data_IF_915273796287
#
_entry.id   IF_915273796287
#
_cell.length_a   1.000
_cell.length_b   1.000
_cell.length_c   1.000
_cell.angle_alpha   90.00
_cell.angle_beta   90.00
_cell.angle_gamma   90.00
#
_symmetry.space_group_name_H-M   'P 1'
#
loop_
_entity.id
_entity.type
_entity.pdbx_description
1 polymer ?
#
# COMPACT_ATOMS: atom_id res chain seq x y z
N UNK A 1 -2.92 22.96 10.77
CA UNK A 1 -3.11 21.99 11.93
C UNK A 1 -2.61 22.47 13.04
N UNK A 2 -2.83 22.56 14.34
CA UNK A 2 -2.69 23.25 15.46
C UNK A 2 -1.16 22.13 15.80
N UNK A 3 0.06 23.13 16.62
CA UNK A 3 1.42 22.40 17.20
C UNK A 3 0.95 22.07 18.28
N UNK A 4 1.15 20.87 18.55
CA UNK A 4 0.88 19.82 19.64
C UNK A 4 2.04 19.96 20.55
N UNK A 5 2.38 20.41 21.76
CA UNK A 5 2.98 20.42 22.88
C UNK A 5 2.73 18.65 23.21
N UNK A 6 3.69 17.76 22.95
CA UNK A 6 3.95 16.51 22.70
C UNK A 6 4.99 15.70 22.64
N UNK A 7 5.16 14.62 22.80
CA UNK A 7 5.68 13.71 22.26
C UNK A 7 5.22 12.20 21.55
N UNK A 8 5.70 11.52 20.48
CA UNK A 8 4.62 10.47 20.17
C UNK A 8 5.03 9.48 21.02
N UNK A 9 4.30 8.17 20.81
CA UNK A 9 4.27 7.09 21.31
C UNK A 9 5.49 5.67 21.46
N UNK A 10 6.35 6.13 19.94
CA UNK A 10 7.31 5.60 20.04
C UNK A 10 8.81 6.50 21.00
N UNK A 11 8.99 7.50 21.09
CA UNK A 11 9.24 8.25 21.85
C UNK A 11 9.13 7.64 23.52
N UNK A 12 7.54 7.69 23.73
CA UNK A 12 7.25 7.49 25.07
C UNK A 12 7.87 5.96 25.22
N UNK A 13 7.34 4.97 24.81
CA UNK A 13 7.80 3.63 24.98
C UNK A 13 9.35 3.15 24.92
N UNK A 14 10.03 3.60 24.29
CA UNK A 14 11.83 3.43 24.72
C UNK A 14 12.17 3.95 25.94
N UNK A 15 11.31 5.30 26.93
CA UNK A 15 11.42 5.93 27.86
C UNK A 15 10.95 4.58 29.04
N UNK A 16 9.70 4.34 29.01
CA UNK A 16 9.06 3.38 29.42
C UNK A 16 8.79 2.12 29.50
N UNK A 17 10.07 1.30 29.60
CA UNK A 17 9.89 0.18 28.63
C UNK A 17 9.32 -1.15 29.38
N UNK A 18 8.50 -0.39 31.12
CA UNK A 18 7.73 -1.49 31.43
C UNK A 18 6.47 -0.27 32.04
N UNK A 19 5.33 -0.35 30.98
CA UNK A 19 4.31 0.99 31.53
C UNK A 19 3.43 -0.22 32.20
N UNK A 20 2.49 0.80 33.59
CA UNK A 20 1.60 0.31 33.80
C UNK A 20 0.23 -0.10 33.36
N UNK A 21 -0.31 -0.51 34.09
CA UNK A 21 -1.82 -1.06 33.77
C UNK A 21 -3.10 0.75 33.52
N UNK A 22 -2.54 1.59 34.22
CA UNK A 22 -3.41 2.88 33.55
C UNK A 22 -2.86 3.45 32.94
N UNK A 23 -1.85 3.40 32.51
CA UNK A 23 -1.32 4.26 31.44
C UNK A 23 -1.47 3.75 29.84
N UNK A 24 -1.39 1.34 29.98
CA UNK A 24 -2.07 1.46 28.98
C UNK A 24 -3.33 1.31 28.21
N UNK A 25 -3.85 1.55 29.65
CA UNK A 25 -5.40 1.69 28.82
C UNK A 25 -5.90 2.64 29.23
N UNK A 26 -5.55 4.31 29.32
CA UNK A 26 -5.79 5.11 28.67
C UNK A 26 -4.94 5.73 27.38
N UNK A 27 -3.79 4.69 26.91
CA UNK A 27 -3.60 4.58 25.42
C UNK A 27 -4.53 4.28 24.77
N UNK A 28 -5.07 3.08 24.79
CA UNK A 28 -5.70 1.83 24.82
C UNK A 28 -7.40 2.73 24.35
N UNK A 29 -7.80 3.22 25.13
CA UNK A 29 -9.08 3.79 25.19
C UNK A 29 -9.51 4.86 24.28
N UNK A 30 -8.37 5.79 24.40
CA UNK A 30 -8.41 7.04 23.46
C UNK A 30 -7.94 7.11 22.35
N UNK A 31 -7.24 6.15 22.01
CA UNK A 31 -6.69 5.68 20.24
C UNK A 31 -8.16 4.78 19.57
N UNK A 32 -8.69 3.63 20.36
CA UNK A 32 -9.62 3.16 20.12
C UNK A 32 -10.98 3.65 20.00
N UNK A 33 -10.78 5.03 20.82
CA UNK A 33 -12.06 6.35 20.55
C UNK A 33 -11.88 7.04 19.21
N UNK A 34 -10.96 6.90 18.89
CA UNK A 34 -10.16 8.09 17.53
C UNK A 34 -11.06 7.42 16.65
N UNK A 35 -10.52 5.67 16.80
CA UNK A 35 -11.08 4.86 15.29
C UNK A 35 -11.85 4.66 15.45
N UNK A 36 -12.84 4.58 16.63
CA UNK A 36 -14.29 4.06 16.72
C UNK A 36 -15.12 5.50 15.57
N UNK A 37 -14.68 6.67 16.14
CA UNK A 37 -15.25 7.79 15.34
C UNK A 37 -14.82 7.77 13.71
N UNK A 38 -13.83 7.45 13.94
CA UNK A 38 -13.10 7.42 12.35
C UNK A 38 -13.97 6.55 11.41
N UNK A 39 -14.38 5.32 11.59
CA UNK A 39 -14.91 3.93 11.09
C UNK A 39 -16.40 4.29 11.36
N UNK A 40 -16.87 4.93 12.01
CA UNK A 40 -18.47 5.24 11.99
C UNK A 40 -18.60 6.07 10.96
N UNK A 41 -17.19 6.88 10.26
CA UNK A 41 -17.60 7.49 8.74
C UNK A 41 -16.75 6.94 7.79
N UNK A 42 -16.76 5.16 7.72
CA UNK A 42 -16.27 4.85 6.71
C UNK A 42 -14.86 5.30 6.56
N UNK A 43 -14.15 5.81 7.13
CA UNK A 43 -12.78 6.23 7.32
C UNK A 43 -11.42 5.21 7.83
N UNK A 44 -10.57 4.29 6.97
CA UNK A 44 -9.38 3.42 7.46
C UNK A 44 -8.81 4.65 7.09
N UNK A 45 -7.81 4.33 8.44
CA UNK A 45 -6.25 4.92 8.73
C UNK A 45 -4.87 4.75 8.11
N UNK A 46 -5.19 3.84 7.57
CA UNK A 46 -3.92 2.45 7.03
C UNK A 46 -2.88 2.91 7.21
N UNK A 47 -2.46 3.55 8.65
CA UNK A 47 -1.21 3.78 9.01
C UNK A 47 -0.91 3.70 10.42
N UNK A 48 -1.54 2.91 11.21
CA UNK A 48 -1.82 3.07 12.83
C UNK A 48 -0.41 2.74 13.08
N UNK A 49 0.76 3.47 13.89
CA UNK A 49 1.95 3.24 14.50
C UNK A 49 1.91 4.05 15.48
N UNK A 50 3.53 3.38 16.46
CA UNK A 50 3.56 4.42 17.51
C UNK A 50 4.04 6.12 17.25
N UNK A 51 4.65 6.01 16.15
CA UNK A 51 4.92 7.58 15.47
C UNK A 51 3.63 8.46 15.23
N UNK A 52 2.77 7.65 15.05
CA UNK A 52 1.49 8.57 14.41
C UNK A 52 0.55 8.57 15.73
N UNK A 53 1.06 8.23 16.85
CA UNK A 53 -0.16 8.60 17.79
C UNK A 53 0.90 9.49 19.20
N UNK A 54 0.39 11.17 19.02
CA UNK A 54 0.47 11.71 19.76
C UNK A 54 0.20 11.75 21.23
N UNK A 55 0.83 11.85 22.20
CA UNK A 55 0.55 12.02 23.66
C UNK A 55 0.84 13.46 24.04
N UNK A 56 0.22 14.32 24.18
CA UNK A 56 0.15 15.72 24.62
C UNK A 56 0.08 15.65 26.40
N UNK A 57 1.10 16.94 26.88
CA UNK A 57 1.40 17.54 28.28
C UNK A 57 0.33 17.77 29.43
N UNK A 58 -0.89 17.31 28.74
CA UNK A 58 -2.25 16.82 29.67
C UNK A 58 -2.95 15.67 29.73
N UNK A 59 -2.26 14.94 29.13
CA UNK A 59 -2.88 13.00 28.99
C UNK A 59 -3.61 12.89 27.99
N UNK A 60 -3.80 13.55 27.00
CA UNK A 60 -4.65 13.04 25.83
C UNK A 60 -3.97 12.91 24.71
N UNK A 61 -4.30 11.91 24.09
CA UNK A 61 -3.93 10.95 23.27
C UNK A 61 -4.63 11.73 21.44
N UNK A 62 -3.47 11.81 20.74
CA UNK A 62 -4.18 12.11 19.49
C UNK A 62 -3.47 11.50 18.29
N UNK A 63 -4.91 10.54 17.59
CA UNK A 63 -4.09 9.99 16.12
C UNK A 63 -3.89 10.90 15.33
N UNK A 64 -2.33 10.64 14.76
CA UNK A 64 -1.81 12.01 13.40
C UNK A 64 -2.24 11.33 12.58
N UNK A 65 -2.35 11.74 11.12
CA UNK A 65 -1.58 11.63 9.86
C UNK A 65 -2.89 10.45 9.52
N UNK A 66 -4.07 10.55 9.55
CA UNK A 66 -5.40 9.79 8.57
C UNK A 66 -4.66 10.27 7.06
N UNK A 67 -3.88 8.59 6.41
CA UNK A 67 -2.68 8.92 5.73
C UNK A 67 -3.02 9.79 4.83
N UNK A 68 -2.66 11.17 4.55
CA UNK A 68 -3.19 11.47 3.32
C UNK A 68 -2.03 11.68 2.17
N UNK A 69 -1.03 10.74 2.59
CA UNK A 69 0.26 10.51 1.94
C UNK A 69 -0.24 9.06 1.29
N UNK A 70 -1.56 8.85 1.22
CA UNK A 70 -1.70 7.57 0.34
C UNK A 70 -2.87 7.75 -0.45
N UNK A 71 -3.83 9.48 -0.95
CA UNK A 71 -4.26 9.36 -2.18
C UNK A 71 -3.35 8.52 -3.42
N UNK A 72 -3.44 7.49 -3.60
CA UNK A 72 -3.12 6.83 -4.38
C UNK A 72 -4.25 5.22 -4.11
N UNK A 73 -5.02 5.56 -4.30
CA UNK A 73 -6.43 3.99 -5.33
C UNK A 73 -6.82 3.82 -3.93
N UNK A 74 -8.49 4.26 -4.29
CA UNK A 74 -9.46 2.98 -3.76
C UNK A 74 -9.62 2.05 -4.92
N UNK A 75 -9.06 1.14 -4.64
CA UNK A 75 -9.59 -0.61 -5.00
C UNK A 75 -8.48 -1.09 -5.42
N UNK A 76 -7.44 -0.37 -6.07
CA UNK A 76 -6.15 -1.36 -6.15
C UNK A 76 -5.23 -2.11 -5.01
N UNK A 77 -4.95 -3.18 -5.47
CA UNK A 77 -3.93 -4.00 -4.34
C UNK A 77 -3.08 -2.42 -4.25
N UNK A 78 -2.46 -2.86 -2.96
CA UNK A 78 -1.33 -2.26 -2.20
C UNK A 78 0.09 -2.80 -3.34
N UNK A 79 0.35 -1.76 -4.24
CA UNK A 79 1.12 -2.03 -5.17
C UNK A 79 2.59 -1.22 -4.31
N UNK A 80 3.34 -2.64 -4.09
CA UNK A 80 4.40 -2.86 -2.90
C UNK A 80 5.44 -1.92 -3.63
N UNK A 81 5.64 -1.23 -4.97
CA UNK A 81 6.26 -0.90 -5.77
C UNK A 81 6.18 0.56 -6.19
N UNK A 82 5.29 1.30 -5.84
CA UNK A 82 6.10 3.03 -5.83
C UNK A 82 6.80 3.76 -5.50
N UNK A 83 8.08 3.46 -5.83
CA UNK A 83 9.44 4.75 -5.77
C UNK A 83 9.83 5.00 -5.08
N UNK A 84 10.85 5.07 -4.79
CA UNK A 84 11.97 6.14 -3.91
C UNK A 84 11.82 6.09 -2.40
N UNK A 85 10.79 5.78 -0.99
CA UNK A 85 10.90 5.73 0.30
C UNK A 85 11.76 4.36 0.28
N UNK A 86 12.81 4.59 1.10
CA UNK A 86 13.06 3.11 1.96
C UNK A 86 11.85 2.86 2.51
N UNK A 87 11.56 1.63 2.03
CA UNK A 87 10.62 0.60 3.20
C UNK A 87 11.13 0.35 4.60
N UNK A 88 10.79 1.11 5.32
CA UNK A 88 10.94 0.49 6.89
C UNK A 88 10.15 -0.72 6.90
N UNK A 89 10.77 -0.96 7.82
CA UNK A 89 10.23 -2.84 7.89
C UNK A 89 8.77 -2.76 8.31
N UNK A 90 8.17 -3.35 7.77
CA UNK A 90 6.90 -3.28 7.99
C UNK A 90 5.76 -3.54 9.25
N UNK A 91 6.56 -3.05 10.28
CA UNK A 91 6.11 -3.78 11.72
C UNK A 91 4.87 -3.72 11.92
N UNK A 92 4.32 -2.90 11.65
CA UNK A 92 2.45 -2.33 11.83
C UNK A 92 1.89 -2.65 10.64
N UNK A 93 1.96 -3.42 9.89
CA UNK A 93 1.42 -3.82 8.54
C UNK A 93 0.15 -4.57 8.86
N UNK A 94 -0.95 -4.93 8.55
CA UNK A 94 -1.73 -5.87 8.86
C UNK A 94 -1.67 -6.80 7.51
N UNK A 95 -1.93 -8.28 7.69
CA UNK A 95 -2.32 -9.35 6.67
C UNK A 95 -2.52 -9.00 5.57
N UNK A 96 -4.03 -8.55 5.41
CA UNK A 96 -4.27 -7.43 4.35
C UNK A 96 -3.59 -6.68 3.43
N UNK A 97 -2.99 -5.83 4.79
CA UNK A 97 -2.03 -4.94 3.69
C UNK A 97 -1.02 -5.70 3.29
N UNK A 98 -0.29 -6.55 3.63
CA UNK A 98 0.99 -7.27 3.18
C UNK A 98 0.83 -7.92 1.78
N UNK A 99 -0.50 -8.30 1.74
CA UNK A 99 -1.38 -9.22 0.75
C UNK A 99 -2.11 -7.98 -0.37
N UNK A 100 -1.94 -7.22 0.03
CA UNK A 100 -2.67 -5.96 -1.04
C UNK A 100 -4.09 -6.28 -1.30
N UNK A 101 -5.10 -6.71 -0.18
CA UNK A 101 -6.13 -7.16 -0.08
C UNK A 101 -6.87 -5.55 -0.12
N UNK A 102 -8.31 -5.18 -0.17
CA UNK A 102 -9.16 -4.27 0.16
C UNK A 102 -8.90 -4.36 1.97
N UNK A 103 -8.78 -2.82 2.07
CA UNK A 103 -8.61 -2.36 3.34
C UNK A 103 -10.02 -2.04 4.12
N UNK A 104 -9.94 -2.60 5.24
CA UNK A 104 -11.50 -2.03 6.27
C UNK A 104 -10.94 -1.88 7.30
N UNK A 105 -11.48 -1.14 8.52
CA UNK A 105 -11.57 -0.71 9.73
C UNK A 105 -10.77 -2.01 10.55
N UNK A 106 -11.02 -3.26 10.48
CA UNK A 106 -10.23 -4.11 11.15
C UNK A 106 -9.02 -4.08 10.73
N UNK A 107 -8.14 -3.80 9.39
CA UNK A 107 -7.34 -3.63 9.09
C UNK A 107 -6.65 -2.64 10.46
N UNK A 108 -6.90 -1.32 10.73
CA UNK A 108 -6.82 -0.36 11.59
C UNK A 108 -6.69 -1.24 12.93
N UNK A 109 -7.59 -2.16 13.28
CA UNK A 109 -7.83 -3.00 14.83
C UNK A 109 -6.26 -3.55 14.39
N UNK A 110 -5.95 -4.40 13.68
CA UNK A 110 -4.65 -5.11 13.51
C UNK A 110 -3.44 -4.22 13.52
N UNK A 111 -3.24 -3.45 13.25
CA UNK A 111 -2.00 -2.43 13.44
C UNK A 111 -1.86 -1.86 14.32
N UNK A 112 -3.52 -1.37 14.79
CA UNK A 112 -3.33 -1.15 16.38
C UNK A 112 -3.07 -2.11 17.33
N UNK A 113 -3.31 -3.26 16.97
CA UNK A 113 -3.10 -4.96 17.96
C UNK A 113 -1.22 -4.80 18.12
N UNK A 114 -0.86 -4.63 16.77
CA UNK A 114 0.49 -4.84 17.21
C UNK A 114 1.16 -3.20 17.78
N UNK A 115 0.55 -1.73 17.80
CA UNK A 115 1.10 -1.20 18.34
C UNK A 115 1.19 -1.40 20.44
N UNK A 116 -0.09 -1.75 20.58
CA UNK A 116 -0.53 -2.03 21.77
C UNK A 116 0.73 -3.04 22.59
N UNK A 117 1.09 -4.17 21.48
CA UNK A 117 1.39 -5.40 21.76
C UNK A 117 3.14 -5.14 22.17
N UNK A 118 3.39 -3.78 21.01
CA UNK A 118 4.92 -3.31 21.17
C UNK A 118 4.80 -2.56 22.50
N UNK A 119 3.45 -1.60 22.76
CA UNK A 119 3.67 -1.30 24.07
C UNK A 119 3.98 -1.61 25.18
N UNK A 120 2.91 -3.16 25.54
CA UNK A 120 3.21 -3.94 26.64
C UNK A 120 4.89 -4.64 26.59
N UNK A 121 5.10 -4.78 25.49
CA UNK A 121 6.04 -6.01 25.80
C UNK A 121 7.10 -5.43 25.38
N UNK A 122 7.35 -3.60 25.32
CA UNK A 122 8.51 -3.04 24.58
C UNK A 122 8.81 -3.05 23.63
N UNK A 123 8.65 -4.51 22.37
CA UNK A 123 9.21 -4.43 21.31
C UNK A 123 7.93 -5.67 20.20
N UNK A 124 8.21 -4.51 19.13
CA UNK A 124 6.56 -5.66 18.02
C UNK A 124 6.93 -7.46 18.44
N UNK A 125 5.77 -7.67 17.87
CA UNK A 125 5.24 -8.83 18.09
C UNK A 125 6.41 -10.06 17.05
N UNK A 126 6.70 -8.96 15.65
CA UNK A 126 7.49 -9.55 14.71
C UNK A 126 8.56 -8.54 14.05
N UNK A 127 9.77 -9.71 14.47
CA UNK A 127 11.14 -8.65 13.80
C UNK A 127 12.11 -9.69 13.01
N UNK A 128 12.46 -8.99 12.37
CA UNK A 128 13.55 -9.72 11.26
C UNK A 128 14.58 -8.96 10.65
N UNK A 129 15.89 -9.43 10.35
CA UNK A 129 16.72 -9.22 9.47
C UNK A 129 15.61 -8.34 8.13
N UNK A 130 15.39 -8.95 7.29
CA UNK A 130 14.37 -8.34 6.06
C UNK A 130 13.40 -7.69 6.40
N UNK A 131 12.43 -6.77 5.66
CA UNK A 131 11.14 -6.07 5.60
C UNK A 131 10.35 -7.73 5.23
N UNK A 132 10.75 -8.27 4.35
CA UNK A 132 9.92 -9.72 3.95
C UNK A 132 10.18 -10.80 4.87
N UNK A 133 10.64 -10.86 5.78
CA UNK A 133 10.60 -11.77 7.01
C UNK A 133 9.98 -11.28 7.58
N UNK A 134 9.60 -10.01 8.09
CA UNK A 134 8.97 -9.00 8.95
C UNK A 134 7.25 -9.39 8.57
N UNK A 135 7.15 -9.23 7.42
CA UNK A 135 5.50 -9.44 6.11
C UNK A 135 5.32 -10.74 6.11
N UNK A 136 6.01 -11.56 6.11
CA UNK A 136 5.76 -12.90 6.01
C UNK A 136 5.29 -13.56 7.54
N UNK A 137 5.53 -12.85 8.82
CA UNK A 137 5.35 -13.28 10.33
C UNK A 137 4.19 -12.91 10.41
N UNK A 138 3.81 -11.57 9.48
CA UNK A 138 2.33 -11.02 9.91
C UNK A 138 1.50 -11.91 9.55
N UNK A 139 1.68 -12.95 8.18
CA UNK A 139 0.85 -13.87 7.64
C UNK A 139 0.95 -15.27 8.13
N UNK A 140 2.01 -15.47 8.98
CA UNK A 140 2.04 -16.71 8.98
C UNK A 140 2.14 -16.96 10.56
N UNK A 141 3.05 -16.03 11.12
CA UNK A 141 3.84 -16.57 12.53
C UNK A 141 2.54 -15.84 13.81
N UNK A 142 2.22 -16.90 14.86
CA UNK A 142 1.67 -16.53 16.06
C UNK A 142 2.55 -15.32 16.77
N UNK A 143 1.96 -14.11 17.55
CA UNK A 143 2.82 -13.84 18.67
C UNK A 143 3.13 -14.50 20.22
N UNK A 144 4.21 -14.46 20.35
CA UNK A 144 4.49 -14.65 21.51
C UNK A 144 3.08 -14.18 22.78
N UNK A 145 2.65 -15.39 23.20
CA UNK A 145 1.59 -14.48 24.36
C UNK A 145 2.24 -13.56 25.60
N UNK A 146 1.60 -12.44 25.32
CA UNK A 146 1.61 -11.75 26.20
C UNK A 146 1.60 -11.59 27.81
N UNK A 147 1.09 -13.07 28.44
CA UNK A 147 1.05 -13.37 29.58
C UNK A 147 2.23 -14.21 29.98
N UNK A 148 3.30 -14.25 28.83
CA UNK A 148 4.31 -14.93 29.11
C UNK A 148 5.56 -13.63 29.46
N UNK A 149 5.44 -12.58 28.76
CA UNK A 149 6.00 -11.04 29.23
C UNK A 149 5.63 -10.50 30.08
N UNK A 150 4.70 -10.44 31.25
CA UNK A 150 3.68 -9.55 31.42
C UNK A 150 2.46 -10.18 32.17
N UNK A 151 3.37 -10.82 33.20
CA UNK A 151 1.91 -11.98 34.05
C UNK A 151 1.35 -11.11 35.02
N UNK A 152 2.19 -9.62 35.05
CA UNK A 152 1.64 -8.82 35.97
C UNK A 152 -0.07 -7.96 35.50
N UNK A 153 -0.04 -8.03 33.85
CA UNK A 153 -1.45 -7.68 33.87
C UNK A 153 -2.01 -8.19 33.68
N UNK A 154 -4.02 -8.32 33.65
CA UNK A 154 -4.92 -8.28 33.45
C UNK A 154 -5.12 -9.91 32.42
N UNK A 155 -4.96 -10.77 32.52
CA UNK A 155 -5.14 -11.61 31.66
C UNK A 155 -6.16 -11.24 30.00
N UNK A 156 -7.85 -11.28 30.27
CA UNK A 156 -8.37 -10.27 29.33
C UNK A 156 -7.69 -9.51 28.41
N UNK A 157 -7.06 -8.53 29.19
CA UNK A 157 -6.32 -7.47 28.37
C UNK A 157 -4.86 -8.26 27.37
N UNK A 158 -4.75 -9.15 27.77
CA UNK A 158 -3.77 -9.65 27.11
C UNK A 158 -4.65 -10.41 25.62
N UNK A 159 -5.95 -10.85 26.73
CA UNK A 159 -6.53 -12.05 25.09
C UNK A 159 -7.68 -10.97 24.09
N UNK A 160 -7.51 -9.60 24.59
CA UNK A 160 -7.98 -8.44 23.44
C UNK A 160 -6.86 -8.21 22.81
N UNK A 161 -5.86 -8.23 23.34
CA UNK A 161 -4.54 -7.86 22.44
C UNK A 161 -4.68 -9.04 21.10
N UNK A 162 -4.44 -9.98 21.64
CA UNK A 162 -3.98 -11.36 21.22
C UNK A 162 -5.40 -11.73 20.05
N UNK A 163 -6.64 -11.18 20.21
CA UNK A 163 -7.75 -11.16 19.32
C UNK A 163 -7.90 -10.08 18.18
N UNK A 164 -7.03 -8.86 18.20
CA UNK A 164 -6.61 -7.68 17.45
C UNK A 164 -5.31 -8.11 16.50
N UNK A 165 -4.74 -9.43 17.19
CA UNK A 165 -3.60 -9.83 16.09
C UNK A 165 -4.58 -11.10 15.10
N UNK A 166 -5.11 -11.36 15.43
CA UNK A 166 -5.86 -12.73 14.82
C UNK A 166 -5.62 -12.28 12.94
N UNK A 167 -5.57 -13.47 12.40
CA UNK A 167 -4.54 -13.41 10.72
C UNK A 167 -6.19 -12.64 10.04
N UNK A 168 -7.12 -13.91 10.43
CA UNK A 168 -8.38 -13.61 9.26
C UNK A 168 -9.23 -12.38 10.05
N UNK A 169 -9.47 -11.18 9.25
CA UNK A 169 -10.50 -10.16 9.63
C UNK A 169 -11.93 -10.83 10.57
N UNK A 170 -12.42 -11.70 10.09
CA UNK A 170 -13.50 -12.27 10.66
C UNK A 170 -12.99 -12.81 11.87
N UNK A 171 -12.19 -12.86 13.00
CA UNK A 171 -11.73 -13.32 13.79
C UNK A 171 -11.44 -12.34 14.66
N UNK A 172 -11.34 -10.94 14.38
CA UNK A 172 -11.17 -9.93 15.00
C UNK A 172 -12.07 -9.43 15.53
N UNK A 173 -11.99 -8.21 16.07
CA UNK A 173 -13.13 -7.57 16.86
C UNK A 173 -13.82 -6.81 15.28
N UNK A 174 -15.41 -6.58 15.20
CA UNK A 174 -15.57 -6.20 13.95
C UNK A 174 -16.08 -4.95 14.09
N UNK A 175 -15.75 -4.09 14.98
CA UNK A 175 -15.66 -2.42 14.96
C UNK A 175 -14.83 -1.92 16.18
N UNK A 176 -14.00 -0.78 16.18
CA UNK A 176 -13.37 -0.13 17.13
C UNK A 176 -14.33 0.15 18.07
N UNK A 177 -15.73 0.52 17.96
CA UNK A 177 -16.41 0.40 19.18
C UNK A 177 -16.67 -0.74 19.91
N UNK A 178 -16.61 -1.83 19.01
CA UNK A 178 -16.86 -3.06 20.12
C UNK A 178 -15.51 -3.24 20.75
N UNK A 179 -14.34 -3.26 20.59
CA UNK A 179 -13.30 -3.37 21.11
C UNK A 179 -13.35 -2.06 22.20
N UNK A 180 -13.42 -0.74 21.96
CA UNK A 180 -13.46 0.24 23.23
C UNK A 180 -14.80 -0.57 24.09
N UNK A 181 -15.97 -1.13 23.79
CA UNK A 181 -16.60 -1.86 25.22
C UNK A 181 -16.03 -2.64 25.83
N UNK A 182 -15.22 -3.58 25.77
CA UNK A 182 -14.23 -4.23 26.02
C UNK A 182 -13.14 -3.69 27.14
N UNK A 183 -12.72 -2.97 26.67
CA UNK A 183 -11.36 -1.78 27.06
C UNK A 183 -11.84 -1.39 28.14
N UNK A 184 -13.01 -0.63 28.14
CA UNK A 184 -14.29 -0.14 29.29
C UNK A 184 -14.27 -0.81 30.33
N UNK A 185 -14.36 -1.79 29.91
CA UNK A 185 -15.26 -2.87 30.98
C UNK A 185 -14.34 -2.94 31.76
N UNK A 186 -12.89 -3.52 31.56
CA UNK A 186 -11.26 -3.69 32.07
C UNK A 186 -11.22 -2.82 33.11
N UNK A 187 -11.18 -1.71 32.51
CA UNK A 187 -11.13 -0.31 32.92
C UNK A 187 -11.94 0.14 34.12
N UNK A 188 -13.45 -0.39 34.31
CA UNK A 188 -14.29 -0.57 35.26
C UNK A 188 -13.74 -1.25 36.04
N UNK A 189 -13.43 -2.38 36.03
CA UNK A 189 -13.13 -3.42 36.90
C UNK A 189 -12.13 -3.30 37.56
N UNK A 190 -10.94 -2.82 37.24
CA UNK A 190 -9.72 -2.52 37.67
C UNK A 190 -9.25 -1.15 38.07
N UNK A 191 -9.92 -0.03 37.73
CA UNK A 191 -9.65 1.18 37.97
C UNK A 191 -11.28 1.61 38.89
N UNK A 192 -11.94 0.75 39.17
CA UNK A 192 -13.53 2.02 39.82
C UNK A 192 -13.41 3.04 39.61
N UNK A 193 -14.42 3.75 40.11
CA UNK A 193 -14.47 4.82 39.91
C UNK A 193 -14.04 5.98 40.20
N UNK A 194 -12.68 5.57 40.26
CA UNK A 194 -11.19 6.57 40.27
C UNK A 194 -10.41 6.63 39.17
N UNK A 195 -10.90 6.83 38.24
CA UNK A 195 -10.45 7.23 36.92
C UNK A 195 -9.73 8.05 37.36
N UNK A 196 -8.33 8.47 37.53
CA UNK A 196 -7.73 9.75 37.45
C UNK A 196 -8.13 10.50 35.96
N UNK A 197 -8.50 11.91 36.25
CA UNK A 197 -9.33 12.63 35.10
C UNK A 197 -7.95 13.43 35.10
N UNK A 198 -6.86 13.40 36.01
CA UNK A 198 -5.59 13.93 35.81
C UNK A 198 -4.28 12.80 36.06
N UNK A 199 -4.45 11.80 35.23
CA UNK A 199 -2.97 10.78 34.91
C UNK A 199 -1.89 11.88 34.47
N UNK A 200 -0.70 11.54 35.53
CA UNK A 200 0.56 12.88 35.24
C UNK A 200 0.62 12.82 33.98
N UNK A 201 0.74 14.35 33.30
CA UNK A 201 1.29 14.93 32.40
C UNK A 201 2.79 13.75 31.79
N UNK A 202 2.66 13.16 30.81
CA UNK A 202 4.14 12.67 30.44
C UNK A 202 5.28 13.47 30.29
N UNK A 203 5.85 13.07 31.46
CA UNK A 203 6.91 14.20 32.15
C UNK A 203 8.20 13.74 30.33
N UNK A 204 8.70 15.17 30.13
CA UNK A 204 10.18 15.06 29.75
C UNK A 204 10.94 15.56 30.12
N UNK A 205 11.54 14.49 31.06
CA UNK A 205 13.21 15.07 31.11
C UNK A 205 13.60 15.52 30.01
N UNK A 206 13.66 16.66 30.14
CA UNK A 206 15.65 17.09 29.16
C UNK A 206 15.56 16.99 27.33
N UNK A 207 14.39 16.44 26.76
CA UNK A 207 15.28 16.50 25.17
C UNK A 207 14.84 17.52 24.91
N UNK A 208 15.59 18.69 24.58
CA UNK A 208 15.00 19.93 24.23
C UNK A 208 14.21 19.77 22.34
N UNK A 209 13.43 20.60 22.20
CA UNK A 209 12.67 20.13 21.24
C UNK A 209 13.52 20.73 19.50
N UNK A 210 14.46 19.83 19.55
CA UNK A 210 14.99 19.94 18.30
C UNK A 210 15.34 18.62 17.50
N UNK A 211 14.73 17.39 17.73
CA UNK A 211 13.79 16.42 16.65
C UNK A 211 12.87 17.17 16.19
N UNK A 212 12.00 17.92 16.15
CA UNK A 212 10.78 18.37 15.60
C UNK A 212 11.58 19.96 14.40
N UNK A 213 12.02 18.87 13.16
CA UNK A 213 12.22 19.36 12.13
C UNK A 213 11.03 20.36 11.67
N UNK A 214 10.98 21.19 11.57
CA UNK A 214 9.99 22.31 11.17
C UNK A 214 9.66 22.35 9.44
N UNK A 215 8.32 21.77 8.76
CA UNK A 215 7.92 22.62 8.02
C UNK A 215 8.39 22.83 6.80
N UNK A 216 9.85 22.45 6.11
CA UNK A 216 10.03 22.15 4.71
C UNK A 216 8.97 21.79 3.87
N UNK A 217 8.70 20.59 4.05
CA UNK A 217 7.88 19.93 3.09
C UNK A 217 6.25 20.83 2.93
N UNK A 218 5.97 21.70 4.00
CA UNK A 218 4.52 22.27 3.99
C UNK A 218 4.78 23.68 3.36
N UNK A 219 6.01 24.65 2.79
CA UNK A 219 6.26 25.58 2.50
C UNK A 219 6.59 25.14 0.93
N UNK A 220 7.16 24.08 0.71
CA UNK A 220 6.78 23.52 -1.18
C UNK A 220 5.01 23.39 -1.16
N UNK A 221 4.30 22.65 0.07
CA UNK A 221 2.75 21.87 -0.33
C UNK A 221 1.98 23.26 -0.44
N UNK A 222 2.36 24.68 -0.02
CA UNK A 222 1.64 25.85 -0.34
C UNK A 222 1.64 26.53 -1.49
N UNK A 223 2.87 26.43 -1.89
CA UNK A 223 3.32 26.92 -3.64
C UNK A 223 2.22 25.66 -4.76
N UNK A 224 2.44 24.36 -4.12
CA UNK A 224 1.44 23.57 -5.27
C UNK A 224 0.23 23.78 -4.68
N UNK A 225 -0.05 24.54 -3.66
CA UNK A 225 -1.80 24.81 -3.46
C UNK A 225 -2.32 25.86 -3.78
N UNK A 226 -1.57 27.15 -4.08
CA UNK A 226 -1.76 27.94 -4.34
C UNK A 226 -1.95 27.67 -5.84
N UNK A 227 -1.22 27.02 -6.51
CA UNK A 227 -1.52 26.86 -7.89
C UNK A 227 -3.13 25.71 -8.09
N UNK A 228 -3.03 25.09 -7.41
CA UNK A 228 -4.18 24.29 -7.72
C UNK A 228 -5.59 25.07 -7.03
N UNK A 229 -5.48 25.73 -6.37
CA UNK A 229 -6.59 26.26 -5.97
C UNK A 229 -8.06 26.73 -6.85
N UNK A 230 -7.81 26.45 -8.35
CA UNK A 230 -8.59 26.95 -9.56
C UNK A 230 -9.17 25.66 -9.60
N UNK A 231 -9.69 24.85 -9.16
CA UNK A 231 -10.67 23.96 -9.25
C UNK A 231 -11.21 22.89 -8.05
N UNK A 232 -11.99 23.91 -7.39
CA UNK A 232 -13.34 23.52 -6.26
C UNK A 232 -14.08 22.96 -7.14
N UNK A 233 -15.27 22.25 -7.65
CA UNK A 233 -16.59 21.59 -7.34
C UNK A 233 -16.77 20.37 -7.93
N UNK A 234 -17.51 20.08 -7.06
CA UNK A 234 -18.53 18.63 -7.43
C UNK A 234 -17.98 17.24 -7.74
N UNK A 235 -18.23 16.42 -7.34
CA UNK A 235 -17.31 14.63 -7.51
C UNK A 235 -18.69 14.82 -8.70
N UNK A 236 -18.45 13.12 -9.14
CA UNK A 236 -17.95 12.52 -10.65
C UNK A 236 -17.30 12.95 -11.67
N UNK A 237 -16.21 12.63 -11.65
CA UNK A 237 -15.28 13.16 -12.86
C UNK A 237 -13.79 11.86 -12.25
N UNK A 238 -13.96 10.81 -11.93
CA UNK A 238 -13.28 9.54 -12.07
C UNK A 238 -13.28 8.90 -13.51
N UNK A 239 -14.12 9.15 -14.70
CA UNK A 239 -14.33 8.70 -15.64
C UNK A 239 -13.91 9.39 -17.11
N UNK A 240 -13.59 11.00 -16.71
CA UNK A 240 -12.89 12.16 -17.44
C UNK A 240 -11.51 11.74 -17.78
N UNK A 241 -10.71 10.88 -17.09
CA UNK A 241 -9.49 10.57 -17.70
C UNK A 241 -9.37 9.73 -18.43
N UNK A 242 -10.02 8.73 -18.60
CA UNK A 242 -10.27 7.38 -20.06
C UNK A 242 -10.71 8.27 -20.63
N UNK A 243 -11.94 8.81 -20.62
CA UNK A 243 -12.54 9.44 -21.70
C UNK A 243 -12.08 10.64 -22.29
N UNK A 244 -10.82 11.34 -21.66
CA UNK A 244 -10.18 12.11 -21.89
C UNK A 244 -8.72 11.39 -23.08
N UNK A 245 -8.27 10.02 -22.70
CA UNK A 245 -7.26 9.69 -23.31
C UNK A 245 -8.17 8.99 -24.80
N UNK A 246 -8.93 8.70 -24.44
CA UNK A 246 -10.24 8.65 -25.63
C UNK A 246 -10.63 9.57 -26.50
N UNK A 247 -10.93 10.56 -25.99
CA UNK A 247 -11.11 11.89 -27.04
C UNK A 247 -9.59 12.46 -27.40
N UNK A 248 -8.81 12.28 -27.07
CA UNK A 248 -7.24 12.81 -27.04
C UNK A 248 -6.62 12.25 -28.38
N UNK A 249 -6.69 10.38 -28.06
CA UNK A 249 -6.61 9.72 -29.41
C UNK A 249 -7.70 9.37 -30.21
N UNK A 250 -8.80 9.71 -30.15
CA UNK A 250 -9.59 10.14 -31.63
C UNK A 250 -9.94 11.65 -31.98
N UNK A 251 -10.03 12.50 -31.35
CA UNK A 251 -9.76 13.98 -31.63
C UNK A 251 -8.25 14.74 -32.28
N UNK A 252 -7.02 14.02 -31.85
CA UNK A 252 -5.64 14.43 -32.05
C UNK A 252 -5.29 14.53 -33.45
N UNK A 253 -7.04 14.50 -34.54
CA UNK A 253 -6.01 14.19 -36.17
C UNK A 253 -6.46 15.83 -36.42
N UNK A 254 -6.73 16.89 -35.48
CA UNK A 254 -6.98 18.14 -36.29
C UNK A 254 -6.00 19.64 -35.75
N UNK A 255 -4.75 19.04 -34.53
CA UNK A 255 -4.14 19.93 -33.72
C UNK A 255 -2.52 19.74 -34.33
N UNK A 256 -2.07 19.31 -35.52
CA UNK A 256 -0.66 18.67 -35.88
C UNK A 256 -0.39 19.91 -36.86
N UNK A 257 -0.44 20.82 -36.55
CA UNK A 257 0.33 21.98 -37.74
C UNK A 257 0.29 23.08 -36.48
N UNK A 258 1.47 23.93 -35.65
CA UNK A 258 1.24 24.95 -35.27
C UNK A 258 1.91 25.20 -34.01
N UNK A 259 2.73 24.46 -33.47
CA UNK A 259 3.77 25.47 -32.16
C UNK A 259 5.24 24.38 -32.30
N UNK A 260 6.62 25.47 -32.37
CA UNK A 260 7.84 24.25 -32.27
C UNK A 260 7.88 25.03 -31.24
N UNK A 261 7.68 24.63 -30.27
CA UNK A 261 8.76 25.29 -28.90
C UNK A 261 9.63 24.37 -28.18
N UNK A 262 11.04 24.72 -28.51
CA UNK A 262 12.15 23.79 -27.88
C UNK A 262 12.11 23.59 -26.39
N UNK A 263 12.35 22.15 -26.02
CA UNK A 263 12.40 22.23 -24.43
C UNK A 263 13.46 22.84 -23.72
N UNK A 264 13.76 23.40 -22.65
CA UNK A 264 15.14 23.64 -22.10
C UNK A 264 15.66 22.21 -21.77
N UNK A 265 17.03 22.30 -21.72
CA UNK A 265 17.65 20.55 -21.87
C UNK A 265 17.63 20.96 -20.22
N UNK A 266 17.12 20.31 -18.79
CA UNK A 266 17.94 19.88 -17.87
C UNK A 266 18.49 18.76 -18.08
N UNK A 267 20.00 18.33 -18.07
CA UNK A 267 20.33 16.92 -17.96
C UNK A 267 20.05 16.21 -17.14
N UNK A 268 19.34 15.30 -18.05
CA UNK A 268 18.98 14.28 -17.63
C UNK A 268 20.17 13.53 -16.57
N UNK A 269 20.01 13.57 -15.28
CA UNK A 269 20.90 12.54 -14.57
C UNK A 269 21.08 11.07 -15.41
N UNK A 270 21.69 10.87 -16.15
CA UNK A 270 21.87 9.23 -16.92
C UNK A 270 22.18 8.34 -16.10
N UNK A 271 21.19 7.55 -15.68
CA UNK A 271 21.19 6.11 -14.49
C UNK A 271 22.74 5.43 -15.42
N UNK A 272 22.75 4.85 -14.51
CA UNK A 272 24.26 3.75 -14.93
C UNK A 272 23.89 2.56 -15.78
N UNK A 273 24.38 2.25 -16.69
CA UNK A 273 24.14 1.95 -17.94
C UNK A 273 24.22 0.40 -17.84
N UNK A 274 24.79 0.10 -16.66
CA UNK A 274 25.22 -1.48 -16.00
C UNK A 274 24.59 -1.81 -14.91
N UNK A 275 23.37 -2.51 -14.65
CA UNK A 275 22.98 -2.91 -13.47
C UNK A 275 23.71 -3.99 -13.27
N UNK A 276 24.37 -3.81 -11.81
CA UNK A 276 25.31 -4.94 -10.89
C UNK A 276 24.08 -6.00 -10.82
N UNK A 277 24.75 -7.23 -10.74
CA UNK A 277 24.28 -8.43 -11.04
C UNK A 277 24.46 -8.33 -8.76
N UNK A 278 23.57 -9.22 -8.52
CA UNK A 278 23.20 -9.68 -7.33
C UNK A 278 23.71 -10.53 -6.91
N UNK A 279 23.79 -10.91 -5.39
CA UNK A 279 24.00 -12.33 -4.89
C UNK A 279 23.05 -13.50 -5.42
N UNK A 280 21.83 -13.30 -4.93
CA UNK A 280 20.30 -13.66 -4.97
C UNK A 280 19.59 -12.88 -5.95
N UNK A 281 18.50 -14.15 -6.67
CA UNK A 281 17.69 -13.25 -7.30
C UNK A 281 16.41 -12.59 -6.66
N UNK A 282 16.29 -12.24 -5.04
CA UNK A 282 15.49 -11.72 -4.88
C UNK A 282 16.14 -10.43 -4.67
N UNK A 283 17.38 -9.99 -4.01
CA UNK A 283 18.09 -8.61 -4.26
C UNK A 283 17.94 -7.99 -5.35
N UNK A 284 18.36 -8.90 -6.04
CA UNK A 284 17.95 -8.40 -8.00
C UNK A 284 16.85 -7.90 -8.30
N UNK A 285 15.47 -8.59 -7.85
CA UNK A 285 14.20 -8.23 -7.75
C UNK A 285 13.83 -7.06 -6.84
N UNK A 286 14.65 -6.71 -5.98
CA UNK A 286 14.53 -5.66 -5.00
C UNK A 286 15.79 -4.26 -5.87
N UNK A 287 16.41 -4.89 -6.15
CA UNK A 287 16.96 -3.66 -6.89
C UNK A 287 16.39 -3.24 -8.53
N UNK A 288 15.64 -4.27 -8.84
CA UNK A 288 14.92 -3.89 -10.24
C UNK A 288 13.70 -3.08 -9.41
N UNK A 289 13.11 -3.35 -8.48
CA UNK A 289 11.98 -2.24 -7.74
C UNK A 289 12.24 -0.74 -7.73
N UNK A 290 13.53 -0.99 -6.97
CA UNK A 290 13.88 0.66 -6.52
C UNK A 290 14.04 1.49 -8.20
N UNK A 291 14.96 0.68 -8.94
CA UNK A 291 15.34 1.64 -10.36
C UNK A 291 14.59 1.53 -11.18
N UNK A 292 13.43 0.81 -11.25
CA UNK A 292 12.32 0.71 -11.91
C UNK A 292 11.94 0.81 -13.11
N UNK A 293 13.82 0.56 -14.42
CA UNK A 293 14.05 0.64 -15.71
C UNK A 293 13.80 -0.95 -16.37
N UNK A 294 14.07 -0.75 -17.84
CA UNK A 294 13.78 -1.89 -18.39
C UNK A 294 14.94 -2.77 -18.44
N UNK A 295 15.91 -2.50 -18.17
CA UNK A 295 17.15 -3.13 -18.02
C UNK A 295 17.06 -3.68 -16.46
N UNK A 296 16.64 -3.45 -15.24
CA UNK A 296 16.64 -3.66 -13.98
C UNK A 296 15.80 -4.79 -13.86
N UNK A 297 14.72 -4.86 -14.85
CA UNK A 297 13.80 -6.04 -14.55
C UNK A 297 14.27 -6.81 -15.25
N UNK A 298 15.02 -6.82 -16.39
CA UNK A 298 15.65 -7.42 -17.77
C UNK A 298 16.74 -8.41 -16.84
N UNK A 299 17.59 -7.47 -15.73
CA UNK A 299 18.32 -8.43 -15.26
C UNK A 299 18.23 -9.44 -14.01
N UNK A 300 16.81 -9.46 -13.80
CA UNK A 300 15.99 -10.03 -12.71
C UNK A 300 15.71 -11.58 -13.81
N UNK A 301 14.97 -11.16 -14.92
CA UNK A 301 14.40 -12.37 -16.11
C UNK A 301 15.63 -13.08 -16.29
N UNK A 302 17.23 -12.51 -16.81
CA UNK A 302 18.54 -13.02 -16.97
C UNK A 302 18.86 -13.73 -15.66
N UNK A 303 18.21 -13.38 -14.57
CA UNK A 303 19.51 -14.23 -13.26
C UNK A 303 18.85 -15.86 -13.02
N UNK A 304 17.71 -16.58 -13.85
CA UNK A 304 17.67 -17.38 -14.16
C UNK A 304 16.45 -17.67 -15.08
N UNK A 305 17.48 -18.61 -16.37
CA UNK A 305 16.90 -18.61 -17.32
C UNK A 305 15.59 -19.43 -17.57
N UNK A 306 15.38 -20.51 -16.63
CA UNK A 306 14.74 -21.69 -16.85
C UNK A 306 14.03 -22.51 -15.30
N UNK A 307 13.34 -21.39 -14.78
CA UNK A 307 12.74 -21.59 -13.48
C UNK A 307 11.13 -20.96 -13.27
N UNK A 308 10.29 -21.40 -13.04
CA UNK A 308 8.83 -21.01 -12.76
C UNK A 308 8.67 -20.47 -10.93
N UNK A 309 9.60 -19.13 -11.23
CA UNK A 309 9.73 -18.72 -10.05
C UNK A 309 8.66 -17.27 -9.95
N UNK A 310 8.31 -16.83 -9.16
CA UNK A 310 7.05 -16.07 -9.12
C UNK A 310 7.39 -14.38 -8.72
N UNK A 311 9.07 -14.58 -8.93
CA UNK A 311 9.83 -12.84 -8.79
C UNK A 311 10.31 -12.99 -10.22
N UNK A 312 10.02 -13.71 -11.05
CA UNK A 312 10.99 -13.98 -12.48
C UNK A 312 9.44 -13.17 -13.25
N UNK A 313 8.32 -14.06 -13.16
CA UNK A 313 7.22 -13.70 -13.37
C UNK A 313 7.03 -12.45 -13.42
N UNK A 314 6.83 -11.79 -12.05
CA UNK A 314 6.31 -10.84 -11.54
C UNK A 314 6.88 -9.80 -12.67
N UNK A 315 8.60 -10.21 -12.68
CA UNK A 315 9.56 -9.00 -13.33
C UNK A 315 8.99 -8.87 -14.95
N UNK A 316 8.54 -10.04 -15.22
CA UNK A 316 8.19 -10.37 -16.85
C UNK A 316 6.77 -9.38 -16.51
N UNK A 317 6.42 -9.34 -15.99
CA UNK A 317 4.98 -8.84 -15.88
C UNK A 317 5.02 -6.92 -16.09
N UNK A 318 6.04 -6.83 -15.35
CA UNK A 318 6.48 -5.28 -15.19
C UNK A 318 7.30 -4.77 -16.29
N UNK A 319 7.92 -5.79 -16.99
CA UNK A 319 8.79 -5.25 -18.39
C UNK A 319 7.63 -5.32 -19.29
N UNK A 320 6.55 -6.30 -19.67
CA UNK A 320 5.65 -5.99 -20.75
C UNK A 320 4.66 -4.52 -20.68
N UNK A 321 4.84 -4.18 -19.35
CA UNK A 321 4.03 -2.65 -19.62
C UNK A 321 5.14 -1.81 -19.68
N UNK A 322 6.16 -1.68 -19.36
CA UNK A 322 7.25 -0.74 -19.67
C UNK A 322 7.36 -0.17 -20.90
N UNK A 323 7.56 -1.90 -21.71
CA UNK A 323 7.76 -1.50 -23.16
C UNK A 323 6.33 -1.57 -23.93
N UNK A 324 5.41 -1.63 -23.55
CA UNK A 324 3.90 -1.24 -23.69
C UNK A 324 3.82 0.37 -23.96
N UNK A 325 3.89 1.16 -22.76
CA UNK A 325 4.33 2.30 -22.75
C UNK A 325 5.44 3.43 -23.68
N UNK A 326 6.33 2.61 -23.68
CA UNK A 326 7.43 3.28 -24.61
C UNK A 326 6.62 2.89 -26.54
N UNK A 327 6.03 1.80 -26.88
CA UNK A 327 6.21 1.45 -27.68
C UNK A 327 6.92 0.28 -28.25
N UNK A 328 7.37 -0.03 -27.38
CA UNK A 328 8.56 -1.51 -28.17
C UNK A 328 8.01 -2.76 -27.51
N UNK A 329 6.68 -2.73 -28.52
CA UNK A 329 5.51 -4.24 -29.00
C UNK A 329 6.71 -5.09 -29.35
N UNK A 330 7.58 -5.27 -29.66
CA UNK A 330 8.87 -6.49 -30.03
C UNK A 330 9.28 -6.84 -29.41
N UNK A 331 9.56 -6.43 -28.50
CA UNK A 331 10.03 -6.97 -26.94
C UNK A 331 8.78 -7.41 -25.71
N UNK A 332 7.86 -6.42 -26.31
CA UNK A 332 6.62 -6.51 -24.97
C UNK A 332 6.01 -8.27 -25.90
N UNK A 333 6.37 -8.75 -26.61
CA UNK A 333 5.37 -9.55 -27.16
C UNK A 333 5.78 -11.01 -26.67
N UNK A 334 7.06 -11.53 -26.90
CA UNK A 334 8.03 -12.58 -25.95
C UNK A 334 7.55 -12.92 -25.03
N UNK A 335 7.64 -12.13 -24.20
CA UNK A 335 7.45 -12.01 -22.45
C UNK A 335 6.05 -12.03 -21.98
N UNK A 336 5.10 -11.46 -23.00
CA UNK A 336 3.39 -11.92 -22.82
C UNK A 336 3.40 -13.60 -23.08
N UNK A 337 4.06 -13.79 -24.62
CA UNK A 337 3.71 -15.34 -24.88
C UNK A 337 4.37 -16.32 -23.61
N UNK A 338 5.81 -16.41 -22.65
CA UNK A 338 6.17 -16.41 -21.92
C UNK A 338 4.79 -16.42 -20.39
N UNK A 339 4.19 -15.51 -20.44
CA UNK A 339 3.03 -15.52 -19.41
C UNK A 339 2.47 -16.24 -19.51
N UNK A 340 1.86 -16.62 -20.93
CA UNK A 340 0.59 -17.33 -21.02
C UNK A 340 0.78 -18.58 -21.03
N UNK A 341 1.79 -18.92 -21.05
CA UNK A 341 2.39 -20.74 -21.02
C UNK A 341 2.85 -21.19 -19.63
N UNK A 342 2.75 -19.96 -18.85
CA UNK A 342 2.60 -20.44 -17.38
C UNK A 342 1.56 -21.77 -16.82
N UNK A 343 1.89 -22.18 -16.04
CA UNK A 343 0.92 -23.59 -15.29
C UNK A 343 -0.76 -23.04 -15.16
N UNK A 344 -2.14 -23.62 -15.34
CA UNK A 344 -3.37 -23.41 -15.17
C UNK A 344 -3.35 -22.89 -13.58
N UNK A 345 -2.63 -23.28 -13.01
CA UNK A 345 -2.79 -22.06 -11.12
C UNK A 345 -2.87 -20.38 -11.59
N UNK A 346 -2.48 -20.19 -12.57
CA UNK A 346 -1.59 -18.87 -12.82
C UNK A 346 -2.14 -18.09 -13.84
N UNK A 347 -4.07 -18.51 -13.32
CA UNK A 347 -4.79 -17.89 -14.32
C UNK A 347 -4.90 -16.21 -14.70
N UNK A 348 -4.65 -15.56 -13.74
CA UNK A 348 -4.36 -14.10 -13.38
C UNK A 348 -3.38 -13.94 -14.55
N UNK A 349 -2.29 -14.50 -14.62
CA UNK A 349 -0.60 -13.83 -14.82
C UNK A 349 -0.83 -14.19 -16.76
N UNK A 350 -1.74 -15.24 -16.81
CA UNK A 350 -1.92 -16.14 -18.56
C UNK A 350 -2.84 -14.74 -18.90
N UNK A 351 -3.87 -14.36 -18.09
CA UNK A 351 -5.17 -13.37 -18.57
C UNK A 351 -4.29 -12.38 -18.67
N UNK A 352 -3.50 -11.74 -18.08
CA UNK A 352 -2.28 -10.29 -18.15
C UNK A 352 -1.90 -10.79 -19.31
N UNK A 353 -1.09 -11.82 -19.76
CA UNK A 353 -0.32 -11.75 -20.95
C UNK A 353 -1.04 -12.06 -22.25
N UNK A 354 -2.19 -12.74 -22.25
CA UNK A 354 -2.98 -12.41 -23.22
C UNK A 354 -4.16 -11.03 -23.48
N UNK A 355 -4.33 -10.36 -22.61
CA UNK A 355 -4.86 -8.64 -22.55
C UNK A 355 -3.21 -8.23 -23.35
N UNK A 356 -2.44 -7.77 -22.92
CA UNK A 356 -0.94 -7.63 -23.35
C UNK A 356 -1.02 -7.50 -24.55
N UNK A 357 -0.81 -8.78 -25.28
CA UNK A 357 -0.42 -9.59 -26.51
C UNK A 357 -1.34 -8.84 -27.42
N UNK A 358 -2.94 -8.83 -27.20
CA UNK A 358 -3.75 -8.23 -27.86
C UNK A 358 -3.54 -6.82 -28.42
N UNK A 359 -3.33 -6.09 -27.04
CA UNK A 359 -3.23 -4.63 -27.22
C UNK A 359 -1.62 -5.22 -28.46
N UNK A 360 -0.86 -4.87 -28.20
CA UNK A 360 0.39 -5.23 -28.92
C UNK A 360 0.34 -5.35 -30.30
N UNK A 361 -0.64 -6.76 -30.39
CA UNK A 361 -0.98 -6.96 -32.14
C UNK A 361 -1.42 -6.32 -33.10
N UNK A 362 -2.47 -5.42 -32.07
CA UNK A 362 -3.70 -4.53 -32.63
C UNK A 362 -2.98 -3.12 -33.11
N UNK A 363 -1.51 -2.95 -32.32
CA UNK A 363 -0.81 -1.90 -32.38
C UNK A 363 0.13 -1.89 -33.40
N UNK A 364 0.48 -3.29 -33.79
CA UNK A 364 1.40 -3.37 -34.72
C UNK A 364 0.62 -3.85 -36.41
N UNK A 365 -0.76 -3.76 -35.95
CA UNK A 365 -1.43 -4.43 -37.13
C UNK A 365 -2.05 -5.70 -37.68
N UNK A 366 -1.43 -6.60 -36.50
CA UNK A 366 -1.80 -8.05 -36.80
C UNK A 366 -3.24 -8.01 -35.81
N UNK A 367 -4.07 -7.47 -36.59
CA UNK A 367 -5.68 -7.81 -35.99
C UNK A 367 -6.26 -8.83 -36.14
N UNK A 368 -5.34 -10.33 -37.09
CA UNK A 368 -6.06 -11.05 -36.29
C UNK A 368 -5.57 -12.19 -35.17
N UNK A 369 -4.45 -11.41 -35.08
CA UNK A 369 -3.65 -12.71 -33.90
C UNK A 369 -4.12 -11.96 -32.85
N UNK A 370 -4.92 -10.12 -33.08
CA UNK A 370 -5.28 -9.81 -31.48
C UNK A 370 -6.49 -10.20 -31.66
N UNK A 371 -7.28 -11.18 -32.43
CA UNK A 371 -8.62 -11.30 -32.05
C UNK A 371 -8.71 -12.49 -31.51
N UNK A 372 -7.10 -13.47 -31.91
CA UNK A 372 -7.23 -15.15 -31.17
C UNK A 372 -6.88 -14.64 -29.76
N UNK A 373 -5.36 -13.29 -29.75
CA UNK A 373 -5.36 -13.21 -28.49
C UNK A 373 -6.97 -13.03 -27.19
N UNK A 374 -7.31 -12.22 -27.92
CA UNK A 374 -8.88 -11.58 -26.64
C UNK A 374 -9.69 -13.09 -26.86
N UNK A 375 -9.95 -13.84 -28.09
CA UNK A 375 -11.01 -15.10 -27.47
C UNK A 375 -10.24 -15.76 -26.74
N UNK A 376 -9.04 -16.07 -26.72
CA UNK A 376 -8.39 -16.98 -25.66
C UNK A 376 -8.72 -16.18 -24.19
N UNK A 377 -8.47 -14.65 -24.41
CA UNK A 377 -8.37 -13.87 -23.33
C UNK A 377 -9.84 -14.41 -22.16
N UNK A 378 -10.96 -14.11 -23.28
CA UNK A 378 -12.19 -14.33 -22.93
C UNK A 378 -12.72 -15.87 -22.26
N UNK A 379 -12.84 -16.83 -23.29
CA UNK A 379 -12.11 -18.21 -22.70
C UNK A 379 -12.01 -18.28 -21.13
N UNK A 380 -10.41 -17.64 -20.93
CA UNK A 380 -10.04 -17.55 -19.22
C UNK A 380 -10.66 -16.67 -18.34
N UNK A 381 -11.14 -15.61 -18.43
CA UNK A 381 -11.67 -14.59 -17.99
C UNK A 381 -13.46 -15.00 -17.49
N UNK A 382 -13.88 -16.11 -17.89
CA UNK A 382 -15.34 -16.72 -17.29
C UNK A 382 -14.96 -17.42 -16.41
N UNK A 383 -13.72 -18.29 -16.08
CA UNK A 383 -13.72 -18.77 -14.95
C UNK A 383 -12.93 -18.06 -13.54
N UNK A 384 -12.46 -16.81 -13.76
CA UNK A 384 -11.62 -15.90 -12.88
C UNK A 384 -12.70 -15.34 -11.77
N UNK A 385 -14.38 -15.05 -12.34
CA UNK A 385 -14.90 -14.09 -11.28
C UNK A 385 -14.78 -12.85 -11.13
N UNK A 386 -13.58 -12.49 -11.11
CA UNK A 386 -12.91 -10.87 -11.36
C UNK A 386 -13.73 -9.62 -12.13
N UNK A 387 -14.21 -8.66 -11.33
CA UNK A 387 -15.22 -7.78 -12.05
C UNK A 387 -13.88 -6.58 -13.08
N UNK A 388 -13.00 -6.52 -12.85
CA UNK A 388 -11.42 -5.66 -13.50
C UNK A 388 -11.05 -6.66 -14.34
N UNK A 389 -11.29 -8.02 -14.40
CA UNK A 389 -10.44 -8.83 -15.72
C UNK A 389 -11.94 -8.55 -16.85
N UNK A 390 -12.90 -8.72 -16.27
CA UNK A 390 -14.33 -8.41 -17.49
C UNK A 390 -14.41 -6.72 -18.26
N UNK A 391 -13.96 -5.87 -16.99
CA UNK A 391 -14.14 -4.67 -17.60
C UNK A 391 -12.96 -4.61 -18.77
N UNK A 392 -11.65 -4.90 -18.31
CA UNK A 392 -10.02 -5.04 -18.91
C UNK A 392 -10.14 -5.78 -20.47
N UNK A 393 -11.06 -6.73 -20.32
CA UNK A 393 -11.77 -7.74 -21.70
C UNK A 393 -12.47 -6.88 -22.34
N UNK A 394 -13.43 -6.16 -22.24
CA UNK A 394 -14.09 -5.21 -22.76
C UNK A 394 -13.58 -4.41 -23.44
N UNK A 395 -12.46 -3.68 -22.65
CA UNK A 395 -12.08 -2.70 -23.33
C UNK A 395 -10.72 -2.46 -24.89
N UNK A 396 -10.14 -4.25 -24.12
CA UNK A 396 -9.73 -4.76 -25.29
C UNK A 396 -10.55 -5.14 -26.47
N UNK A 397 -11.53 -5.49 -26.49
CA UNK A 397 -12.34 -5.87 -27.54
C UNK A 397 -12.92 -4.80 -28.50
N UNK A 398 -13.48 -3.80 -27.76
CA UNK A 398 -13.59 -2.52 -28.45
C UNK A 398 -12.82 -1.79 -29.34
N UNK A 399 -11.83 -1.88 -28.32
CA UNK A 399 -10.20 -1.49 -29.22
C UNK A 399 -10.09 -2.06 -30.29
N UNK A 400 -9.70 -3.48 -30.24
CA UNK A 400 -9.82 -4.38 -31.63
C UNK A 400 -10.70 -4.10 -32.78
N UNK A 401 -11.83 -4.27 -32.28
CA UNK A 401 -13.31 -3.87 -33.34
C UNK A 401 -12.88 -2.30 -33.70
N UNK A 402 -13.01 -1.35 -33.32
CA UNK A 402 -12.35 -0.06 -33.67
C UNK A 402 -11.85 0.02 -34.45
N UNK A 403 -10.61 -0.68 -34.56
CA UNK A 403 -9.17 -0.83 -35.19
C UNK A 403 -9.58 -1.29 -36.36
N UNK A 404 -9.96 -2.95 -36.65
CA UNK A 404 -10.73 -3.13 -37.74
C UNK A 404 -11.50 -2.81 -38.68
N UNK A 405 -12.48 -1.37 -37.93
CA UNK A 405 -13.09 -0.86 -38.83
C UNK A 405 -12.58 0.05 -39.50
N UNK A 406 -11.98 0.72 -39.41
CA UNK A 406 -11.06 2.43 -39.10
C UNK A 406 -10.03 1.28 -40.33
N UNK A 407 -9.21 0.42 -40.09
CA UNK A 407 -8.26 0.01 -41.25
C UNK A 407 -8.42 -0.24 -42.15
N UNK A 408 -9.66 -0.60 -42.60
CA UNK A 408 -10.26 -1.46 -44.29
C UNK A 408 -10.88 0.24 -44.69
N UNK A 409 -10.53 1.52 -44.65
CA UNK A 409 -10.79 2.42 -45.24
C UNK A 409 -9.50 3.04 -46.03
#
# INVERSE_FOLDING_TARGET
>A
QEFVEGQNLRAWINRNEKPDLPHILSIMVQVTAALAKAGGRGVVHRDIKPENILLTRSGEVKVADFGLARLSNQGDPVELTQVGITLGTPLYMSPEQVEGKPLDPRSDVYSFGVTCYHLIAGSPPFTGETPLSVAVQHLKKEPEPLQNLRSDLPRQLCEIVHRMLAKEPRRRFQSASQLLQELRAIQREHMGSQWPEDLPGWETSGVEASSFGPVQATQRLQAVMETAALSTRRGRRWWSAVAMVVAVLVGGSAAWLGSRAKPLVTPAMSSPRVVERKKDIFLQYLQATRLNTAEAWQAVVNFTPTGDEPCVNRAKQQLVRLHLEKGNFDLALPLCDDLIELDASKAELRAFGLACRAIALNRTGDFKGSAEAIDAFRSLSVNLQDANIRETLQAVEKANDDAMNHGNR
#
